data_IF_798646898614
#
_entry.id   IF_798646898614
#
_cell.length_a   1.000
_cell.length_b   1.000
_cell.length_c   1.000
_cell.angle_alpha   90.00
_cell.angle_beta   90.00
_cell.angle_gamma   90.00
#
_symmetry.space_group_name_H-M   'P 1'
#
loop_
_entity.id
_entity.type
_entity.pdbx_description
1 polymer ?
#
# COMPACT_ATOMS: atom_id res chain seq x y z
N UNK A 1 21.55 5.10 5.03
CA UNK A 1 23.36 4.51 4.94
C UNK A 1 23.60 2.93 5.87
N UNK A 2 23.87 3.26 7.08
CA UNK A 2 24.43 2.26 7.52
C UNK A 2 23.78 1.03 7.73
N UNK A 3 22.65 0.97 7.28
CA UNK A 3 21.51 -0.69 7.28
C UNK A 3 21.79 -1.30 5.75
N UNK A 4 21.21 0.14 4.62
CA UNK A 4 20.97 -0.74 3.13
C UNK A 4 22.34 -0.53 2.32
N UNK A 5 23.34 0.19 2.97
CA UNK A 5 24.54 0.31 1.85
C UNK A 5 25.77 0.33 3.08
N UNK A 6 25.99 -0.71 4.03
CA UNK A 6 27.18 -0.53 4.85
C UNK A 6 28.75 -0.46 4.64
N UNK A 7 29.49 -0.36 5.37
CA UNK A 7 30.63 -0.17 5.39
C UNK A 7 31.38 -1.97 4.97
N UNK A 8 31.92 -2.08 3.60
CA UNK A 8 32.30 -3.32 3.33
C UNK A 8 33.81 -3.79 3.08
N UNK A 9 34.39 -4.86 2.77
CA UNK A 9 35.79 -4.85 2.57
C UNK A 9 35.85 -5.79 1.23
N UNK A 10 36.10 -5.17 0.23
CA UNK A 10 36.96 -6.29 -1.19
C UNK A 10 37.58 -7.20 -0.91
N UNK A 11 37.93 -7.68 -1.97
CA UNK A 11 38.80 -8.92 -1.86
C UNK A 11 40.58 -8.39 -1.16
N UNK A 12 40.92 -7.73 -1.51
CA UNK A 12 42.13 -6.85 -0.90
C UNK A 12 42.01 -6.31 0.33
N UNK A 13 40.50 -6.27 0.92
CA UNK A 13 40.79 -5.75 2.83
C UNK A 13 40.32 -4.49 2.37
N UNK A 14 40.25 -3.40 1.33
CA UNK A 14 40.09 -1.96 1.49
C UNK A 14 38.38 -1.84 1.31
N UNK A 15 38.17 -1.29 2.48
CA UNK A 15 36.83 -0.51 3.11
C UNK A 15 36.04 0.10 1.40
N UNK A 16 35.24 -0.20 1.46
CA UNK A 16 33.86 0.68 0.41
C UNK A 16 32.75 0.25 0.83
N UNK A 17 31.78 1.22 0.20
CA UNK A 17 30.04 1.18 0.79
C UNK A 17 29.48 0.27 -0.24
N UNK A 18 29.38 -0.78 0.36
CA UNK A 18 28.44 -1.70 -0.13
C UNK A 18 26.88 -0.73 -1.14
N UNK A 19 27.12 -0.66 -2.36
CA UNK A 19 25.92 -0.19 -3.41
C UNK A 19 24.78 -1.31 -3.58
N UNK A 20 24.73 -3.20 -3.18
CA UNK A 20 24.10 -3.27 -3.46
C UNK A 20 22.92 -3.08 -2.49
N UNK A 21 21.87 -2.23 -2.69
CA UNK A 21 20.91 -2.08 -1.91
C UNK A 21 19.93 -3.04 -1.98
N UNK A 22 19.41 -3.47 -0.66
CA UNK A 22 18.49 -4.26 -0.83
C UNK A 22 18.12 -4.89 1.09
N UNK A 23 17.72 -5.94 1.43
CA UNK A 23 17.42 -5.99 2.44
C UNK A 23 18.48 -6.48 3.71
N UNK A 24 19.09 -5.27 4.45
CA UNK A 24 20.10 -5.00 5.41
C UNK A 24 20.49 -6.41 6.06
N UNK A 25 19.28 -7.18 6.55
CA UNK A 25 19.35 -8.76 7.06
C UNK A 25 20.30 -9.30 6.05
N UNK A 26 20.41 -9.64 4.84
CA UNK A 26 21.27 -10.33 4.05
C UNK A 26 23.16 -9.57 4.07
N UNK A 27 23.04 -9.02 4.97
CA UNK A 27 23.96 -8.09 5.65
C UNK A 27 24.31 -8.72 7.17
N UNK A 28 23.61 -9.15 7.57
CA UNK A 28 23.60 -8.60 9.35
C UNK A 28 24.85 -8.19 9.86
N UNK A 29 25.83 -8.52 9.96
CA UNK A 29 27.26 -8.77 10.43
C UNK A 29 27.76 -7.25 10.40
N UNK A 30 27.36 -6.31 9.04
CA UNK A 30 28.03 -5.40 8.92
C UNK A 30 26.79 -4.02 9.20
N UNK A 31 25.50 -4.55 9.44
CA UNK A 31 24.75 -3.78 9.20
C UNK A 31 24.12 -3.70 10.95
N UNK A 32 23.19 -4.53 11.04
CA UNK A 32 22.54 -4.42 12.50
C UNK A 32 23.60 -4.56 13.51
N UNK A 33 24.51 -5.53 13.38
CA UNK A 33 25.32 -6.20 14.91
C UNK A 33 26.28 -4.73 14.94
N UNK A 34 26.96 -3.83 14.27
CA UNK A 34 27.25 -2.72 14.65
C UNK A 34 26.82 -2.01 15.72
N UNK A 35 25.82 -2.40 16.06
CA UNK A 35 24.95 -1.68 16.91
C UNK A 35 24.30 -1.97 18.32
N UNK A 36 24.30 -3.37 17.38
CA UNK A 36 23.11 -4.57 18.71
C UNK A 36 23.79 -5.42 19.15
N UNK A 37 23.84 -6.10 20.52
CA UNK A 37 24.04 -7.35 20.26
C UNK A 37 23.06 -8.10 20.51
N UNK A 38 22.36 -8.05 20.27
CA UNK A 38 21.51 -9.15 19.85
C UNK A 38 21.44 -10.03 18.68
N UNK A 39 21.14 -11.60 18.83
CA UNK A 39 21.16 -12.24 17.59
C UNK A 39 20.47 -12.07 16.64
N UNK A 40 20.98 -12.34 15.22
CA UNK A 40 19.67 -12.36 13.62
C UNK A 40 18.36 -12.84 13.55
N UNK A 41 18.32 -13.80 14.51
CA UNK A 41 16.76 -14.40 14.64
C UNK A 41 16.45 -13.69 15.18
N UNK A 42 16.49 -13.12 16.98
CA UNK A 42 15.98 -12.32 17.70
C UNK A 42 15.22 -11.03 17.06
N UNK A 43 16.55 -10.38 16.34
CA UNK A 43 16.61 -8.72 15.73
C UNK A 43 15.52 -9.39 14.23
N UNK A 44 15.23 -10.88 13.61
CA UNK A 44 14.27 -10.67 12.68
C UNK A 44 12.94 -11.31 12.76
N UNK A 45 12.87 -11.53 14.58
CA UNK A 45 10.90 -12.16 15.15
C UNK A 45 10.82 -10.74 15.68
N UNK A 46 11.50 -9.68 15.94
CA UNK A 46 10.93 -8.39 16.51
C UNK A 46 10.31 -7.57 15.25
N UNK A 47 11.32 -7.94 13.89
CA UNK A 47 10.79 -6.89 13.05
C UNK A 47 9.35 -7.61 12.18
N UNK A 48 8.97 -9.23 12.26
CA UNK A 48 8.63 -9.82 12.06
C UNK A 48 7.09 -9.74 12.76
N UNK A 49 7.18 -9.80 13.80
CA UNK A 49 6.46 -9.39 15.01
C UNK A 49 5.51 -8.01 14.51
N UNK A 50 6.13 -7.03 14.46
CA UNK A 50 6.02 -5.87 13.89
C UNK A 50 5.24 -5.77 12.60
N UNK A 51 5.87 -6.38 11.79
CA UNK A 51 5.40 -6.37 10.48
C UNK A 51 3.62 -7.37 10.87
N UNK A 52 3.59 -8.07 11.32
CA UNK A 52 2.05 -9.10 11.68
C UNK A 52 1.05 -7.84 12.36
N UNK A 53 1.94 -7.15 13.42
CA UNK A 53 0.62 -6.26 13.75
C UNK A 53 0.45 -5.06 13.24
N UNK A 54 1.04 -4.83 12.04
CA UNK A 54 0.66 -3.73 11.42
C UNK A 54 -0.19 -4.32 10.29
N UNK A 55 -0.26 -5.31 9.63
CA UNK A 55 -1.04 -6.05 8.51
C UNK A 55 -2.27 -6.22 9.59
N UNK A 56 -2.46 -6.68 10.70
CA UNK A 56 -3.74 -7.33 11.20
C UNK A 56 -4.57 -5.88 11.10
N UNK A 57 -3.79 -4.86 11.84
CA UNK A 57 -4.66 -3.61 11.69
C UNK A 57 -4.96 -2.84 10.26
N UNK A 58 -4.01 -3.56 9.42
CA UNK A 58 -3.89 -2.55 7.76
C UNK A 58 -5.51 -3.25 7.46
N UNK A 59 -5.26 -4.74 7.28
CA UNK A 59 -6.21 -5.49 6.83
C UNK A 59 -7.67 -4.72 7.34
N UNK A 60 -7.97 -4.89 8.96
CA UNK A 60 -9.55 -4.42 9.54
C UNK A 60 -9.92 -3.01 8.63
N UNK A 61 -8.59 -1.98 8.60
CA UNK A 61 -8.71 -0.51 7.68
C UNK A 61 -9.30 -0.81 6.37
N UNK A 62 -8.91 -1.42 5.77
CA UNK A 62 -9.12 -1.48 4.45
C UNK A 62 -10.55 -1.96 4.63
N UNK A 63 -10.75 -3.11 5.15
CA UNK A 63 -12.57 -3.58 5.25
C UNK A 63 -13.64 -2.42 5.35
N UNK A 64 -13.01 -1.88 6.37
CA UNK A 64 -13.85 -0.47 6.71
C UNK A 64 -13.99 0.36 5.27
N UNK A 65 -12.88 0.49 5.01
CA UNK A 65 -12.63 1.37 3.45
C UNK A 65 -13.65 0.56 2.57
N UNK A 66 -13.22 -0.77 2.34
CA UNK A 66 -14.19 -1.15 1.16
C UNK A 66 -15.80 -1.05 1.59
N UNK A 67 -16.11 -1.32 2.68
CA UNK A 67 -17.43 -1.00 3.34
C UNK A 67 -18.11 0.18 3.06
N UNK A 68 -17.19 1.23 3.89
CA UNK A 68 -17.68 2.69 3.19
C UNK A 68 -17.90 2.77 1.83
N UNK A 69 -17.02 2.55 0.77
CA UNK A 69 -16.72 2.91 -0.76
C UNK A 69 -18.37 2.59 -1.29
N UNK A 70 -18.64 0.86 -1.27
CA UNK A 70 -20.16 0.30 -1.37
C UNK A 70 -21.17 0.94 -0.75
N UNK A 71 -20.98 1.05 0.94
CA UNK A 71 -22.26 1.93 1.04
C UNK A 71 -22.24 3.37 0.52
N UNK A 72 -21.48 4.07 0.43
CA UNK A 72 -21.23 5.33 -0.57
C UNK A 72 -22.13 5.75 -2.14
N UNK A 73 -21.57 4.49 -2.36
CA UNK A 73 -22.12 3.87 -3.66
C UNK A 73 -24.02 3.72 -3.86
N UNK A 74 -24.02 2.85 -2.75
CA UNK A 74 -25.49 2.69 -2.81
C UNK A 74 -26.23 4.05 -2.24
N UNK A 75 -25.89 4.40 -1.19
CA UNK A 75 -26.44 6.09 -0.92
C UNK A 75 -26.42 6.83 -2.39
N UNK A 76 -25.53 6.97 -3.18
CA UNK A 76 -25.28 7.97 -4.90
C UNK A 76 -26.31 7.11 -5.58
N UNK A 77 -26.24 5.31 -5.51
CA UNK A 77 -27.63 4.87 -6.53
C UNK A 77 -28.67 5.02 -5.73
N UNK A 78 -29.42 5.64 -4.56
CA UNK A 78 -30.18 6.06 -3.92
C UNK A 78 -30.81 7.57 -4.25
N UNK A 79 -30.10 8.37 -4.53
CA UNK A 79 -30.09 9.53 -5.47
C UNK A 79 -29.69 10.31 -3.95
N UNK A 80 -28.87 10.46 -3.42
CA UNK A 80 -27.81 11.34 -2.54
C UNK A 80 -27.67 12.28 -3.50
N UNK A 81 -28.02 13.78 -2.70
CA UNK A 81 -26.95 14.83 -3.23
C UNK A 81 -25.79 14.52 -3.21
N UNK A 82 -24.90 15.79 -4.01
CA UNK A 82 -23.48 16.40 -3.42
C UNK A 82 -23.28 16.73 -2.05
N UNK A 83 -24.46 17.57 -1.25
CA UNK A 83 -24.58 17.94 -0.58
C UNK A 83 -24.81 17.07 0.65
N UNK A 84 -25.46 16.40 0.40
CA UNK A 84 -25.64 14.60 1.57
C UNK A 84 -24.08 14.55 1.59
N UNK A 85 -23.92 13.93 0.41
CA UNK A 85 -22.23 13.16 0.42
C UNK A 85 -21.01 13.76 0.90
N UNK A 86 -20.99 14.85 0.71
CA UNK A 86 -19.87 15.72 0.81
C UNK A 86 -19.17 15.48 2.02
N UNK A 87 -19.93 15.64 3.60
CA UNK A 87 -19.26 15.12 4.80
C UNK A 87 -18.52 13.83 4.81
N UNK A 88 -19.40 13.18 4.23
CA UNK A 88 -19.54 11.66 4.00
C UNK A 88 -17.51 11.20 3.24
N UNK A 89 -17.72 11.63 1.90
CA UNK A 89 -17.00 11.81 1.16
C UNK A 89 -15.72 12.72 1.42
N UNK A 90 -15.84 13.87 2.64
CA UNK A 90 -14.16 14.39 3.63
C UNK A 90 -13.98 13.27 4.51
N UNK A 91 -14.89 12.39 5.37
CA UNK A 91 -14.03 11.25 5.76
C UNK A 91 -14.14 10.20 5.39
N UNK A 92 -13.83 9.71 4.48
CA UNK A 92 -13.55 8.65 3.53
C UNK A 92 -12.22 9.17 3.15
N UNK A 93 -12.47 10.15 2.12
CA UNK A 93 -10.86 10.90 1.88
C UNK A 93 -9.61 10.67 2.84
N UNK A 94 -10.14 11.22 4.43
CA UNK A 94 -9.60 11.66 5.43
C UNK A 94 -8.38 10.32 5.97
N UNK A 95 -10.04 9.09 5.67
CA UNK A 95 -9.39 7.88 6.54
C UNK A 95 -8.67 6.99 5.47
N UNK A 96 -8.63 7.09 4.21
CA UNK A 96 -7.91 6.38 2.82
C UNK A 96 -6.53 6.85 3.29
N UNK A 97 -6.67 8.69 2.82
CA UNK A 97 -5.58 9.09 2.93
C UNK A 97 -4.51 8.66 3.99
N UNK A 98 -4.98 9.09 5.56
CA UNK A 98 -4.22 8.23 6.64
C UNK A 98 -3.27 6.91 6.56
N UNK A 99 -4.68 5.98 6.18
CA UNK A 99 -4.10 4.73 5.97
C UNK A 99 -3.06 4.01 4.71
N UNK A 100 -3.17 5.05 3.76
CA UNK A 100 -2.61 4.79 2.52
C UNK A 100 -0.99 5.26 3.08
N UNK A 101 -0.79 6.67 3.36
CA UNK A 101 0.25 6.74 3.78
C UNK A 101 0.87 6.08 5.26
N UNK A 102 0.38 5.56 6.07
CA UNK A 102 0.65 4.37 6.80
C UNK A 102 1.23 3.32 6.37
N UNK A 103 0.97 2.50 5.33
CA UNK A 103 1.58 1.66 4.65
C UNK A 103 1.88 1.84 3.15
N UNK A 104 2.42 2.73 2.55
CA UNK A 104 3.00 2.82 1.53
C UNK A 104 3.95 2.84 1.02
N UNK A 105 4.72 3.00 2.57
CA UNK A 105 5.87 2.73 2.66
C UNK A 105 5.82 0.64 3.30
N UNK A 106 6.36 0.34 2.27
CA UNK A 106 6.50 -1.55 2.66
C UNK A 106 7.77 -1.33 4.11
N UNK A 107 8.76 -0.32 4.33
CA UNK A 107 9.38 -0.89 5.46
C UNK A 107 8.65 -0.19 6.57
N UNK A 108 7.17 0.39 6.89
CA UNK A 108 7.24 0.91 8.03
C UNK A 108 7.46 0.23 9.21
N UNK A 109 6.87 -0.99 9.11
CA UNK A 109 7.23 -1.81 10.02
C UNK A 109 8.51 -2.11 10.79
N UNK A 110 9.54 -1.47 10.37
CA UNK A 110 11.06 -1.66 10.63
C UNK A 110 11.40 0.12 10.60
N UNK A 111 10.99 0.78 10.17
CA UNK A 111 11.07 2.34 10.40
C UNK A 111 10.63 3.06 11.34
N UNK A 112 9.33 2.68 11.28
CA UNK A 112 8.52 3.92 12.50
C UNK A 112 7.38 3.53 12.43
N UNK A 113 7.43 2.00 12.90
CA UNK A 113 6.17 0.90 13.68
C UNK A 113 4.89 1.41 14.44
N UNK A 114 5.43 2.15 15.14
CA UNK A 114 4.58 2.97 16.34
C UNK A 114 3.47 4.33 15.88
N UNK A 115 4.09 4.61 14.66
CA UNK A 115 3.70 5.58 13.65
C UNK A 115 2.77 5.01 12.97
N UNK A 116 3.16 3.99 11.90
CA UNK A 116 2.47 3.43 11.24
C UNK A 116 1.12 2.59 12.16
N UNK A 117 1.27 2.37 13.45
CA UNK A 117 -0.19 1.93 13.98
C UNK A 117 -0.85 2.89 14.26
N UNK A 118 0.30 4.25 14.81
CA UNK A 118 -0.75 5.25 14.98
C UNK A 118 -1.86 5.70 13.88
N UNK A 119 -1.06 6.15 12.69
CA UNK A 119 -1.36 6.52 11.60
C UNK A 119 -3.13 5.72 11.08
N UNK A 120 -2.84 4.40 11.45
CA UNK A 120 -3.77 3.07 10.95
C UNK A 120 -5.19 3.55 12.10
N UNK A 121 -4.70 3.66 13.28
CA UNK A 121 -5.69 4.11 14.51
C UNK A 121 -6.68 5.25 14.17
N UNK A 122 -5.77 6.44 13.41
CA UNK A 122 -6.55 7.90 13.09
C UNK A 122 -7.63 7.67 11.52
N UNK A 123 -6.69 6.31 10.75
CA UNK A 123 -7.31 6.27 9.39
C UNK A 123 -9.06 5.45 9.71
N UNK A 124 -8.82 4.46 10.87
CA UNK A 124 -10.21 3.68 11.77
C UNK A 124 -11.35 5.15 12.25
N UNK A 125 -11.12 5.65 13.00
CA UNK A 125 -11.68 6.64 13.62
C UNK A 125 -12.38 7.54 12.72
N UNK A 126 -11.93 7.60 10.98
CA UNK A 126 -12.03 8.54 9.89
C UNK A 126 -13.41 7.64 9.65
N UNK A 127 -13.04 6.28 9.33
CA UNK A 127 -13.71 4.82 8.65
C UNK A 127 -14.98 5.15 9.16
N UNK A 128 -15.32 5.01 10.59
CA UNK A 128 -15.98 5.00 11.90
C UNK A 128 -16.90 6.08 11.68
N UNK A 129 -16.28 7.36 11.28
CA UNK A 129 -17.27 8.51 11.25
C UNK A 129 -18.24 8.53 9.95
N UNK A 130 -17.27 8.10 8.66
CA UNK A 130 -17.56 7.81 7.45
C UNK A 130 -18.98 7.06 7.24
N UNK A 131 -18.81 5.50 8.03
CA UNK A 131 -19.90 4.67 7.45
C UNK A 131 -20.99 5.07 8.72
N UNK A 132 -20.56 5.43 10.34
CA UNK A 132 -21.67 5.67 10.80
C UNK A 132 -22.93 6.74 10.82
N UNK A 133 -22.08 7.63 9.49
CA UNK A 133 -22.95 8.83 8.58
C UNK A 133 -23.51 8.38 7.40
N UNK A 134 -22.93 7.60 6.72
CA UNK A 134 -23.22 6.67 5.40
C UNK A 134 -24.64 5.61 6.08
N UNK A 135 -24.64 4.93 6.93
CA UNK A 135 -25.93 4.19 7.73
C UNK A 135 -27.12 4.93 8.60
N UNK A 136 -26.77 6.50 8.28
CA UNK A 136 -28.30 7.48 8.64
C UNK A 136 -28.45 8.07 7.18
N UNK A 137 -27.64 8.17 6.50
CA UNK A 137 -28.00 8.92 5.22
C UNK A 137 -28.92 7.97 4.07
N UNK A 138 -28.26 6.75 4.24
CA UNK A 138 -28.99 5.43 3.57
C UNK A 138 -30.32 5.00 4.56
N UNK A 139 -30.49 5.15 5.73
CA UNK A 139 -31.91 5.19 6.26
C UNK A 139 -32.78 6.39 5.93
N UNK A 140 -32.07 7.70 5.78
CA UNK A 140 -33.52 8.18 4.90
C UNK A 140 -33.60 7.99 3.75
N UNK A 141 -32.93 7.54 2.64
CA UNK A 141 -33.24 7.25 1.13
C UNK A 141 -34.41 5.81 1.36
N UNK A 142 -34.63 5.20 2.67
CA UNK A 142 -35.36 4.30 2.99
C UNK A 142 -34.55 2.34 3.10
N UNK A 143 -33.46 2.90 2.69
CA UNK A 143 -32.17 1.40 3.46
C UNK A 143 -31.77 1.17 5.03
N UNK A 144 -32.18 0.38 5.34
CA UNK A 144 -32.00 0.15 6.37
C UNK A 144 -30.98 -1.15 7.09
N UNK A 145 -30.78 -2.38 6.29
CA UNK A 145 -30.44 -3.07 5.73
C UNK A 145 -28.80 -2.87 5.49
N UNK A 146 -27.83 -3.83 5.77
CA UNK A 146 -26.37 -3.96 5.42
C UNK A 146 -26.20 -3.95 3.84
N UNK A 147 -24.97 -2.98 3.50
CA UNK A 147 -24.71 -3.09 2.43
C UNK A 147 -24.34 -4.22 1.54
N UNK A 148 -24.48 -5.47 1.19
CA UNK A 148 -23.71 -6.29 0.86
C UNK A 148 -22.74 -5.74 -0.33
N UNK A 149 -21.49 -6.49 -0.46
CA UNK A 149 -20.74 -6.23 -0.96
C UNK A 149 -19.84 -7.32 -1.92
N UNK A 150 -20.09 -7.18 -3.56
CA UNK A 150 -19.80 -8.16 -4.24
C UNK A 150 -18.77 -8.82 -4.10
N UNK A 151 -18.33 -9.95 -5.06
CA UNK A 151 -17.16 -11.02 -4.53
C UNK A 151 -16.03 -10.69 -5.13
N UNK A 152 -14.92 -9.90 -4.07
CA UNK A 152 -13.44 -9.47 -3.78
C UNK A 152 -12.50 -10.37 -3.35
N UNK A 153 -12.88 -11.55 -3.73
CA UNK A 153 -12.04 -12.52 -3.18
C UNK A 153 -10.57 -12.73 -3.63
N UNK A 154 -10.90 -12.51 -5.26
CA UNK A 154 -9.51 -12.48 -5.67
C UNK A 154 -8.99 -10.99 -6.70
N UNK A 155 -8.26 -10.77 -6.79
CA UNK A 155 -7.66 -9.51 -7.53
C UNK A 155 -8.74 -9.50 -9.26
N UNK A 156 -8.97 -10.72 -9.69
CA UNK A 156 -9.75 -10.51 -11.15
C UNK A 156 -11.33 -10.35 -10.96
N UNK A 157 -11.25 -10.66 -9.61
CA UNK A 157 -12.85 -10.63 -9.21
C UNK A 157 -12.97 -9.26 -9.00
N UNK A 158 -12.52 -8.42 -7.87
CA UNK A 158 -12.54 -7.28 -7.54
C UNK A 158 -11.97 -6.15 -8.81
N UNK A 159 -11.24 -6.36 -9.53
CA UNK A 159 -11.10 -5.80 -10.98
C UNK A 159 -12.23 -5.40 -11.89
N UNK A 160 -12.95 -7.17 -11.95
CA UNK A 160 -14.42 -7.08 -12.80
C UNK A 160 -15.08 -6.16 -11.74
N UNK A 161 -15.74 -6.24 -9.99
CA UNK A 161 -16.76 -5.12 -10.03
C UNK A 161 -16.43 -3.93 -9.60
N UNK A 162 -15.49 -3.69 -10.26
CA UNK A 162 -15.06 -1.95 -10.42
C UNK A 162 -15.17 -1.50 -12.17
N UNK A 163 -15.33 -2.67 -12.82
CA UNK A 163 -15.69 -2.55 -14.42
C UNK A 163 -14.26 -2.50 -15.04
N UNK A 164 -13.31 -2.93 -14.85
CA UNK A 164 -12.09 -3.07 -15.34
C UNK A 164 -12.03 -4.19 -16.39
N UNK A 165 -11.73 -3.75 -17.62
CA UNK A 165 -11.91 -4.48 -18.96
C UNK A 165 -10.05 -5.28 -18.82
N UNK A 166 -9.88 -6.31 -17.62
CA UNK A 166 -8.55 -6.57 -18.18
C UNK A 166 -7.83 -7.35 -18.96
N UNK A 167 -8.98 -7.96 -19.85
CA UNK A 167 -8.26 -8.55 -20.97
C UNK A 167 -7.40 -7.22 -21.91
N UNK A 168 -8.17 -6.61 -22.39
CA UNK A 168 -7.94 -4.84 -23.50
C UNK A 168 -6.98 -4.45 -22.64
N UNK A 169 -6.72 -4.01 -21.18
CA UNK A 169 -5.85 -3.56 -20.51
C UNK A 169 -4.76 -4.49 -20.92
N UNK A 170 -4.78 -5.36 -20.84
CA UNK A 170 -2.94 -6.42 -20.97
C UNK A 170 -2.69 -6.61 -22.26
N UNK A 171 -3.55 -6.81 -23.07
CA UNK A 171 -3.13 -6.77 -24.60
C UNK A 171 -2.89 -5.54 -24.71
N UNK A 172 -3.53 -4.27 -24.94
CA UNK A 172 -3.02 -2.99 -24.89
C UNK A 172 -1.38 -2.77 -24.38
N UNK A 173 -1.30 -3.28 -23.89
CA UNK A 173 0.23 -3.12 -22.69
C UNK A 173 1.07 -4.04 -22.84
N UNK A 174 0.70 -5.05 -23.24
CA UNK A 174 1.55 -5.65 -23.61
C UNK A 174 2.01 -5.71 -24.97
N UNK A 175 1.24 -5.56 -26.08
CA UNK A 175 1.57 -4.68 -27.75
C UNK A 175 2.34 -3.92 -27.49
N UNK A 176 2.30 -2.44 -26.38
CA UNK A 176 2.87 -1.20 -25.99
C UNK A 176 4.73 -1.95 -25.36
N UNK A 177 4.98 -3.07 -24.48
CA UNK A 177 5.84 -3.26 -23.92
C UNK A 177 6.71 -4.09 -25.37
N UNK A 178 5.86 -4.45 -26.10
CA UNK A 178 7.27 -5.72 -27.23
C UNK A 178 7.32 -4.74 -28.17
N UNK A 179 6.38 -3.80 -29.02
CA UNK A 179 6.69 -2.61 -29.34
C UNK A 179 7.77 -1.55 -29.70
N UNK A 180 7.11 -0.43 -28.10
CA UNK A 180 7.58 0.56 -27.87
C UNK A 180 8.47 0.57 -26.93
N UNK A 181 9.16 0.01 -26.30
CA UNK A 181 10.28 -0.30 -25.70
C UNK A 181 11.72 -0.84 -25.92
N UNK A 182 11.82 -1.35 -27.22
CA UNK A 182 12.94 -1.65 -27.72
C UNK A 182 13.37 -0.67 -28.38
N UNK A 183 11.87 0.03 -29.34
CA UNK A 183 12.34 1.32 -30.34
C UNK A 183 12.85 2.36 -29.12
N UNK A 184 12.52 2.35 -27.95
CA UNK A 184 12.87 3.74 -27.41
C UNK A 184 14.21 3.12 -26.81
N UNK A 185 15.03 1.66 -26.74
CA UNK A 185 16.48 1.38 -25.82
C UNK A 185 17.22 1.73 -27.50
N UNK A 186 16.64 1.20 -29.05
CA UNK A 186 17.06 1.67 -29.94
C UNK A 186 17.47 3.14 -30.16
N UNK A 187 16.23 3.92 -29.88
CA UNK A 187 16.15 5.44 -29.84
C UNK A 187 17.38 6.42 -28.93
N UNK A 188 17.51 5.23 -27.79
CA UNK A 188 18.86 5.41 -26.58
C UNK A 188 19.97 5.65 -26.86
N UNK A 189 20.16 3.95 -28.08
CA UNK A 189 21.41 3.60 -27.34
C UNK A 189 22.06 4.54 -29.23
N UNK A 190 20.84 5.42 -30.58
CA UNK A 190 21.40 5.99 -31.60
C UNK A 190 21.95 6.92 -30.84
N UNK A 191 21.37 7.70 -30.30
CA UNK A 191 21.62 8.92 -29.18
C UNK A 191 22.70 8.99 -28.16
N UNK A 192 23.05 7.71 -28.12
CA UNK A 192 24.54 7.03 -26.72
C UNK A 192 24.11 7.33 -25.59
N UNK A 193 22.85 7.18 -25.05
CA UNK A 193 21.86 7.27 -24.24
C UNK A 193 22.16 6.00 -23.36
N UNK A 194 21.98 4.91 -23.85
CA UNK A 194 22.25 3.75 -23.62
C UNK A 194 23.43 2.71 -24.19
N UNK A 195 23.90 1.93 -23.54
CA UNK A 195 24.78 0.97 -24.09
C UNK A 195 24.18 0.40 -25.53
N UNK A 196 25.20 -0.81 -25.59
CA UNK A 196 24.71 -1.70 -26.38
C UNK A 196 23.95 -2.65 -25.79
#
# INVERSE_FOLDING_TARGET
IDCHMPKVQNAEGKLYTDHKIGNPFDNFAQTCANCHTQDKAALQKVVAERKQSINDLKIKVEDQLVHAHFEAKAALDAGATEAEMKPIQDDIRHAQWRWDLAIASHGIHMHAPEEGLRMLGTAMDKAADARTKLARLLATKGITHEIEIPDISTKEKAQQAIGLNMEQIKAEKQDFIKTVIPQWEEQARKNGLLSQ
#
